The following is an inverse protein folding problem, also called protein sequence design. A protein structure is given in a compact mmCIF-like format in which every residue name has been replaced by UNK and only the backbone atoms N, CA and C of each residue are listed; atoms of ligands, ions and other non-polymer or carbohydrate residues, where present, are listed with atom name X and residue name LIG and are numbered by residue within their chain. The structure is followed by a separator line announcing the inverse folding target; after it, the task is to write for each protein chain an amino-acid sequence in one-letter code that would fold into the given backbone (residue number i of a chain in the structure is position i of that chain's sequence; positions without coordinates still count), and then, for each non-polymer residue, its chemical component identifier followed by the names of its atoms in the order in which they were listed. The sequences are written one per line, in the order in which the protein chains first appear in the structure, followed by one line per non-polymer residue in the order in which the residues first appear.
data_IF_100082525438
#
_entry.id   IF_100082525438
#
_cell.length_a   1.000
_cell.length_b   1.000
_cell.length_c   1.000
_cell.angle_alpha   90.00
_cell.angle_beta   90.00
_cell.angle_gamma   90.00
#
_symmetry.space_group_name_H-M   'P 1'
#
loop_
_entity.id
_entity.type
_entity.pdbx_description
1 polymer ?
#
# COMPACT_ATOMS: atom_id res chain seq x y z
N UNK A 1 22.22 27.51 32.72
CA UNK A 1 20.29 26.60 32.08
C UNK A 1 20.45 26.74 30.85
N UNK A 2 19.89 25.40 30.24
CA UNK A 2 19.59 25.38 28.86
C UNK A 2 18.13 26.48 28.54
N UNK A 3 18.39 26.48 27.32
CA UNK A 3 17.67 28.16 26.79
C UNK A 3 16.41 27.40 26.45
N UNK A 4 15.25 27.90 25.79
CA UNK A 4 14.21 27.02 25.74
C UNK A 4 14.12 26.56 24.38
N UNK A 5 15.42 26.93 23.52
CA UNK A 5 15.73 26.57 22.23
C UNK A 5 16.78 25.25 21.91
N UNK A 6 17.86 25.36 23.31
CA UNK A 6 18.27 23.95 23.40
C UNK A 6 17.56 22.84 23.62
N UNK A 7 16.49 23.22 24.67
CA UNK A 7 15.56 21.95 24.82
C UNK A 7 14.75 21.42 24.29
N UNK A 8 14.33 22.41 23.37
CA UNK A 8 13.49 21.76 21.91
C UNK A 8 14.20 21.17 20.91
N UNK A 9 15.34 21.46 20.92
CA UNK A 9 16.64 20.67 19.56
C UNK A 9 16.74 19.36 20.53
N UNK A 10 17.15 19.51 21.87
CA UNK A 10 17.41 18.16 22.34
C UNK A 10 16.37 17.12 22.28
N UNK A 11 14.81 17.76 22.41
CA UNK A 11 13.29 17.00 22.31
C UNK A 11 12.83 16.41 20.94
N UNK A 12 13.61 17.17 20.18
CA UNK A 12 13.58 16.65 18.77
C UNK A 12 14.70 15.83 18.08
N UNK A 13 15.65 15.48 18.86
CA UNK A 13 17.10 14.41 18.44
C UNK A 13 16.13 13.61 19.20
N UNK A 14 15.42 13.44 20.34
CA UNK A 14 15.05 12.47 20.73
C UNK A 14 13.90 12.19 20.31
N UNK A 15 12.70 12.78 19.62
CA UNK A 15 11.63 11.99 18.83
C UNK A 15 12.11 11.49 17.52
N UNK A 16 13.33 11.94 16.90
CA UNK A 16 13.91 11.22 15.68
C UNK A 16 15.01 9.97 16.14
N UNK A 17 15.32 9.80 16.99
CA UNK A 17 15.70 8.25 17.83
C UNK A 17 14.82 7.51 18.12
N UNK A 18 13.22 7.95 18.22
CA UNK A 18 12.07 7.49 18.72
C UNK A 18 11.39 6.84 17.36
N UNK A 19 11.41 7.87 16.68
CA UNK A 19 11.03 7.68 14.77
C UNK A 19 11.34 6.26 13.98
N UNK A 20 12.98 6.31 13.88
CA UNK A 20 14.11 5.54 13.47
C UNK A 20 13.49 4.53 14.18
N UNK A 21 13.07 4.24 15.65
CA UNK A 21 12.94 2.76 16.05
C UNK A 21 11.45 2.15 15.82
N UNK A 22 10.47 3.08 15.35
CA UNK A 22 9.10 2.64 14.88
C UNK A 22 9.34 2.12 13.26
N UNK A 23 10.36 2.51 12.41
CA UNK A 23 10.66 2.69 10.87
C UNK A 23 11.30 1.67 11.28
N UNK A 24 12.13 1.23 12.35
CA UNK A 24 13.01 -0.28 11.76
C UNK A 24 11.74 -1.53 12.04
N UNK A 25 11.14 -1.10 13.27
CA UNK A 25 10.23 -1.98 13.41
C UNK A 25 9.19 -2.41 12.48
N UNK A 26 8.82 -1.32 11.59
CA UNK A 26 7.68 -1.26 10.69
C UNK A 26 8.06 -2.46 9.85
N UNK A 27 9.49 -2.14 9.00
CA UNK A 27 10.26 -2.81 8.01
C UNK A 27 10.08 -4.18 8.55
N UNK A 28 10.89 -4.78 9.93
CA UNK A 28 10.51 -6.03 10.53
C UNK A 28 8.90 -6.50 10.57
N UNK A 29 8.07 -5.83 11.08
CA UNK A 29 6.79 -6.96 10.58
C UNK A 29 6.17 -6.69 9.38
N UNK A 30 7.15 -5.90 8.65
CA UNK A 30 6.45 -6.03 7.15
C UNK A 30 6.93 -6.94 6.55
N UNK A 31 8.37 -7.98 7.11
CA UNK A 31 8.28 -9.14 6.67
C UNK A 31 7.79 -10.36 7.25
N UNK A 32 7.20 -9.93 8.46
CA UNK A 32 6.70 -11.24 9.39
C UNK A 32 5.07 -11.57 9.05
N UNK A 33 4.61 -10.51 8.11
CA UNK A 33 2.97 -10.65 7.95
C UNK A 33 2.41 -10.82 9.04
N UNK A 34 2.39 -9.61 9.71
CA UNK A 34 2.07 -9.25 10.82
C UNK A 34 1.23 -8.35 11.13
N UNK A 35 -0.29 -8.13 10.43
CA UNK A 35 -0.64 -7.05 10.31
C UNK A 35 -1.40 -6.25 11.03
N UNK A 36 -1.71 -6.70 12.06
CA UNK A 36 -2.28 -6.12 13.33
C UNK A 36 -1.14 -5.24 13.79
N UNK A 37 0.23 -5.81 14.26
CA UNK A 37 1.57 -5.38 14.91
C UNK A 37 1.68 -4.27 13.87
N UNK A 38 1.33 -4.22 11.90
CA UNK A 38 2.15 -3.61 11.38
C UNK A 38 1.40 -2.25 11.35
N UNK A 39 -0.06 -2.67 11.22
CA UNK A 39 -0.88 -1.14 11.58
C UNK A 39 -1.33 -0.49 12.88
N UNK A 40 -0.51 -1.22 13.98
CA UNK A 40 -0.52 -0.36 15.34
C UNK A 40 0.89 -0.16 15.40
N UNK A 41 2.17 0.08 14.53
CA UNK A 41 3.08 0.73 14.72
C UNK A 41 3.20 1.79 13.88
N UNK A 42 2.40 1.52 12.66
CA UNK A 42 2.21 2.64 11.82
C UNK A 42 1.36 3.92 12.75
N UNK A 43 -0.03 3.60 13.63
CA UNK A 43 -0.51 4.52 14.14
C UNK A 43 0.32 5.16 14.85
N UNK A 44 1.00 4.45 15.79
CA UNK A 44 2.26 5.29 16.73
C UNK A 44 3.12 6.30 16.31
N UNK A 45 3.57 5.48 14.78
CA UNK A 45 4.48 6.43 13.82
C UNK A 45 4.02 7.69 13.74
N UNK A 46 2.92 7.37 13.35
CA UNK A 46 2.14 9.04 12.74
C UNK A 46 1.55 9.84 14.37
N UNK A 47 1.60 9.68 15.21
CA UNK A 47 1.72 10.20 16.49
C UNK A 47 3.07 10.67 16.46
N UNK A 48 4.00 10.30 16.63
CA UNK A 48 5.19 10.75 16.60
C UNK A 48 5.82 11.96 15.82
N UNK A 49 5.21 11.40 14.47
CA UNK A 49 5.72 12.34 13.14
C UNK A 49 5.23 13.81 13.66
N UNK A 50 3.85 13.65 13.93
CA UNK A 50 2.97 14.93 14.02
C UNK A 50 3.51 15.82 15.24
N UNK A 51 4.15 15.20 16.67
CA UNK A 51 4.96 15.52 17.36
C UNK A 51 6.07 16.13 17.05
N UNK A 52 6.98 15.62 16.11
CA UNK A 52 8.03 16.46 15.19
C UNK A 52 7.86 17.54 14.69
N UNK A 53 6.81 17.54 13.47
CA UNK A 53 5.93 18.38 13.33
C UNK A 53 6.28 19.74 14.21
N UNK A 54 5.06 19.74 15.54
CA UNK A 54 5.12 20.72 16.36
C UNK A 54 6.32 21.24 16.76
N UNK A 55 7.05 20.13 17.00
CA UNK A 55 8.41 20.70 17.70
C UNK A 55 9.16 21.80 16.62
N UNK A 56 9.43 21.34 14.97
CA UNK A 56 9.99 22.13 14.57
C UNK A 56 9.64 23.58 14.30
N UNK A 57 7.80 23.47 14.23
CA UNK A 57 7.34 25.18 14.27
C UNK A 57 8.05 25.46 15.39
N UNK A 58 7.58 25.02 16.42
CA UNK A 58 8.29 26.09 17.88
C UNK A 58 9.31 26.89 18.02
N UNK A 59 10.60 25.81 17.13
CA UNK A 59 11.71 26.12 16.73
C UNK A 59 12.18 27.18 16.10
N UNK A 60 11.53 26.87 14.85
CA UNK A 60 10.68 28.17 14.10
C UNK A 60 10.53 29.32 14.60
N UNK A 61 9.52 29.39 15.33
CA UNK A 61 9.38 30.39 15.92
C UNK A 61 9.29 31.27 17.04
N UNK A 62 10.60 30.34 17.77
CA UNK A 62 11.18 30.83 18.66
C UNK A 62 12.96 31.69 17.76
N UNK A 63 13.09 31.11 16.55
CA UNK A 63 14.21 31.85 15.61
C UNK A 63 14.12 33.03 15.35
N UNK A 64 14.92 34.49 16.04
CA UNK A 64 14.50 35.59 15.36
C UNK A 64 15.65 35.23 14.71
N UNK A 65 15.35 35.42 12.91
CA UNK A 65 16.36 35.08 11.73
C UNK A 65 17.84 34.48 11.95
N UNK A 66 18.25 33.53 13.27
CA UNK A 66 19.68 33.28 13.81
C UNK A 66 20.00 31.56 13.73
N UNK A 67 18.93 30.94 13.18
CA UNK A 67 19.06 29.72 13.42
C UNK A 67 20.17 29.65 12.06
N UNK A 68 21.09 28.41 12.50
CA UNK A 68 21.94 28.04 11.24
C UNK A 68 21.38 27.18 10.50
N UNK A 69 20.90 27.73 9.05
CA UNK A 69 20.00 27.42 8.27
C UNK A 69 20.17 25.81 7.91
N UNK A 70 21.34 25.15 8.37
CA UNK A 70 21.95 23.71 8.27
C UNK A 70 20.91 22.70 9.26
N UNK A 71 21.07 23.57 10.48
CA UNK A 71 20.22 22.03 11.22
C UNK A 71 18.58 22.30 10.91
N UNK A 72 18.34 23.46 10.58
CA UNK A 72 16.94 23.68 9.80
C UNK A 72 16.44 22.47 8.15
N UNK A 73 17.54 22.82 7.54
CA UNK A 73 17.24 22.22 6.12
C UNK A 73 17.68 20.69 6.59
N UNK A 74 18.49 20.17 7.59
CA UNK A 74 18.63 18.79 7.71
C UNK A 74 16.82 18.35 8.81
N UNK A 75 16.04 19.45 9.25
CA UNK A 75 14.85 18.98 9.88
C UNK A 75 13.56 18.44 8.96
N UNK A 76 13.97 19.11 7.87
CA UNK A 76 12.68 19.58 7.18
C UNK A 76 13.19 18.30 6.35
N UNK A 77 14.30 17.54 5.44
CA UNK A 77 14.61 16.92 4.94
C UNK A 77 14.15 15.62 5.76
N UNK A 78 14.36 15.35 6.85
CA UNK A 78 14.72 13.96 7.56
C UNK A 78 12.91 14.07 8.03
N UNK A 79 12.16 14.90 8.28
CA UNK A 79 10.49 14.88 8.10
C UNK A 79 9.89 14.25 6.95
N UNK A 80 10.20 15.09 5.57
CA UNK A 80 9.69 14.41 4.98
C UNK A 80 9.88 13.06 4.19
N UNK A 81 11.56 12.25 4.56
CA UNK A 81 11.36 11.57 4.30
C UNK A 81 10.37 10.52 4.65
N UNK A 82 10.40 10.76 6.31
CA UNK A 82 9.60 9.70 7.26
C UNK A 82 8.04 10.31 6.81
N UNK A 83 7.32 11.00 6.28
CA UNK A 83 6.07 11.29 5.54
C UNK A 83 6.31 10.46 4.47
N UNK A 84 7.21 10.53 3.35
CA UNK A 84 7.15 9.70 2.08
C UNK A 84 6.57 8.19 2.96
N UNK A 85 7.83 7.75 3.93
CA UNK A 85 7.72 6.39 4.80
C UNK A 85 5.91 6.29 5.18
N UNK A 86 5.72 6.80 5.62
CA UNK A 86 4.15 6.80 6.20
C UNK A 86 3.53 6.53 5.49
N UNK A 87 3.61 7.11 4.14
CA UNK A 87 2.07 7.58 2.94
C UNK A 87 2.20 5.94 2.49
N UNK A 88 3.81 5.31 2.49
CA UNK A 88 4.03 3.91 1.61
C UNK A 88 3.64 3.37 2.22
N UNK A 89 3.63 3.06 4.12
CA UNK A 89 3.24 2.04 4.92
C UNK A 89 1.53 1.59 5.07
N UNK A 90 1.06 3.13 4.86
CA UNK A 90 -0.52 3.34 4.98
C UNK A 90 -0.95 2.86 3.62
N UNK A 91 -0.41 2.91 1.93
CA UNK A 91 -0.96 2.31 1.58
C UNK A 91 -0.87 0.80 1.40
N UNK A 92 0.10 0.32 1.67
CA UNK A 92 0.19 -1.52 1.91
C UNK A 92 -0.96 -2.03 2.98
N UNK A 93 -1.53 -1.11 3.88
CA UNK A 93 -2.63 -1.64 4.57
C UNK A 93 -4.00 -0.91 4.17
N UNK A 94 -4.09 -0.71 2.88
CA UNK A 94 -5.08 -0.21 1.67
C UNK A 94 -5.17 -1.46 0.92
N UNK A 95 -4.39 -1.80 0.57
CA UNK A 95 -3.91 -3.18 -0.51
C UNK A 95 -5.27 -4.02 0.02
N UNK A 96 -5.87 -4.19 -1.02
CA UNK A 96 -7.17 -5.24 -0.23
C UNK A 96 -6.14 -6.52 -0.48
N UNK A 97 -6.69 -7.69 0.74
CA UNK A 97 -5.95 -8.74 0.21
C UNK A 97 -6.72 -9.57 -0.97
N UNK A 98 -6.08 -9.10 -2.03
CA UNK A 98 -6.34 -9.97 -3.43
C UNK A 98 -5.72 -11.07 -3.19
N UNK A 99 -6.58 -11.72 -2.23
CA UNK A 99 -5.71 -13.30 -2.19
C UNK A 99 -6.60 -13.72 -1.08
N UNK A 100 -7.20 -14.87 -1.90
CA UNK A 100 -8.28 -15.90 -1.35
C UNK A 100 -9.57 -15.68 -1.43
N UNK A 101 -10.17 -14.58 -2.40
CA UNK A 101 -11.60 -15.02 -2.92
C UNK A 101 -11.94 -15.31 -4.61
N UNK A 102 -11.43 -16.15 -5.30
CA UNK A 102 -11.09 -16.76 -6.26
C UNK A 102 -10.92 -17.96 -6.73
N UNK A 103 -10.72 -18.88 -5.99
CA UNK A 103 -10.59 -19.93 -6.28
C UNK A 103 -12.30 -21.26 -6.27
N UNK A 104 -12.44 -20.31 -5.03
CA UNK A 104 -13.80 -20.94 -4.58
C UNK A 104 -15.10 -20.60 -5.75
N UNK A 105 -14.89 -19.34 -5.76
CA UNK A 105 -16.06 -18.92 -7.10
C UNK A 105 -15.77 -19.31 -8.25
N UNK A 106 -14.38 -19.60 -8.97
CA UNK A 106 -13.82 -20.77 -9.89
C UNK A 106 -14.77 -21.97 -9.86
N UNK A 107 -14.64 -22.38 -9.11
CA UNK A 107 -14.90 -23.74 -8.71
C UNK A 107 -16.20 -24.03 -8.32
N UNK A 108 -17.51 -22.94 -8.04
CA UNK A 108 -18.54 -22.84 -7.42
C UNK A 108 -19.34 -23.18 -9.12
N UNK A 109 -18.61 -22.47 -10.13
CA UNK A 109 -19.53 -22.76 -11.76
C UNK A 109 -19.02 -24.04 -12.14
N UNK A 110 -17.86 -24.69 -11.48
CA UNK A 110 -17.99 -26.12 -11.91
C UNK A 110 -18.21 -27.58 -11.59
N UNK A 111 -19.36 -27.23 -10.65
CA UNK A 111 -20.22 -28.60 -10.40
C UNK A 111 -21.64 -27.72 -10.03
N UNK A 112 -22.87 -27.74 -10.69
CA UNK A 112 -23.69 -27.74 -10.50
C UNK A 112 -25.08 -27.53 -12.08
N UNK A 113 -25.17 -28.83 -12.03
CA UNK A 113 -26.01 -29.41 -12.58
C UNK A 113 -27.64 -29.38 -12.66
N UNK A 114 -28.14 -29.14 -13.75
CA UNK A 114 -29.67 -29.27 -13.85
C UNK A 114 -30.49 -28.02 -13.80
N UNK A 115 -31.09 -28.06 -15.11
CA UNK A 115 -32.84 -27.94 -15.66
C UNK A 115 -33.44 -26.17 -15.74
N UNK A 116 -34.06 -26.36 -16.78
CA UNK A 116 -35.30 -26.26 -17.20
C UNK A 116 -35.45 -24.52 -17.64
N UNK A 117 -35.69 -24.34 -19.01
CA UNK A 117 -37.07 -23.64 -19.95
C UNK A 117 -37.22 -22.45 -19.63
N UNK A 118 -36.63 -21.53 -21.00
CA UNK A 118 -37.70 -20.61 -21.42
C UNK A 118 -38.14 -20.80 -22.92
N UNK A 119 -38.54 -20.00 -23.81
CA UNK A 119 -38.69 -20.84 -25.23
C UNK A 119 -38.31 -19.41 -26.18
N UNK A 120 -37.87 -19.67 -27.17
CA UNK A 120 -37.72 -18.66 -28.64
C UNK A 120 -37.48 -19.53 -29.87
N UNK A 121 -37.86 -18.99 -30.79
CA UNK A 121 -37.65 -19.93 -32.29
C UNK A 121 -36.93 -20.94 -32.81
N UNK A 122 -37.36 -21.43 -33.65
CA UNK A 122 -35.67 -22.04 -34.73
C UNK A 122 -35.50 -20.97 -35.53
N UNK A 123 -34.19 -20.68 -36.42
CA UNK A 123 -34.21 -20.47 -37.84
C UNK A 123 -34.00 -22.03 -38.28
N UNK A 124 -34.80 -21.62 -39.32
CA UNK A 124 -35.06 -23.10 -40.34
C UNK A 124 -34.01 -23.89 -41.05
N UNK A 125 -34.04 -25.07 -41.02
CA UNK A 125 -33.08 -26.36 -41.49
C UNK A 125 -32.99 -25.94 -42.91
N UNK A 126 -31.73 -25.48 -43.62
CA UNK A 126 -31.62 -25.89 -44.65
C UNK A 126 -30.84 -27.03 -44.96
N UNK A 127 -31.22 -28.25 -45.15
CA UNK A 127 -30.84 -29.36 -45.98
C UNK A 127 -30.34 -28.90 -47.36
N UNK A 128 -29.34 -29.58 -47.50
CA UNK A 128 -28.71 -29.33 -48.97
C UNK A 128 -27.92 -30.11 -49.12
N UNK A 129 -27.73 -31.91 -49.39
CA UNK A 129 -26.93 -32.69 -50.02
C UNK A 129 -25.77 -32.63 -49.65
N UNK A 130 -25.58 -34.30 -49.71
CA UNK A 130 -24.25 -34.98 -49.79
C UNK A 130 -23.51 -34.98 -50.98
N UNK A 131 -22.28 -34.80 -51.15
CA UNK A 131 -21.35 -35.40 -51.90
C UNK A 131 -20.43 -35.84 -51.17
N UNK A 132 -19.46 -36.84 -51.19
CA UNK A 132 -18.21 -37.45 -51.08
C UNK A 132 -17.71 -37.04 -52.29
N UNK A 133 -16.18 -36.50 -51.96
CA UNK A 133 -15.12 -37.27 -52.87
C UNK A 133 -14.01 -37.28 -52.59
N UNK A 134 -13.14 -38.17 -52.88
CA UNK A 134 -11.69 -38.57 -52.72
C UNK A 134 -10.63 -38.06 -53.00
N UNK A 135 -9.49 -37.69 -52.13
CA UNK A 135 -8.31 -38.00 -52.76
C UNK A 135 -7.70 -37.18 -53.68
N UNK A 136 -6.14 -37.03 -53.95
CA UNK A 136 -5.45 -36.10 -54.80
C UNK A 136 -5.21 -34.46 -54.52
N UNK A 137 -3.55 -34.10 -54.42
CA UNK A 137 -2.81 -35.05 -54.93
C UNK A 137 -1.36 -33.65 -55.11
N UNK A 138 -0.04 -33.94 -54.86
CA UNK A 138 0.91 -33.64 -54.69
C UNK A 138 1.05 -32.09 -54.21
N UNK A 139 2.26 -31.89 -53.22
CA UNK A 139 2.97 -30.60 -52.91
C UNK A 139 4.15 -30.38 -53.92
N UNK A 140 3.99 -29.28 -53.80
CA UNK A 140 5.80 -28.63 -54.77
C UNK A 140 6.83 -28.74 -53.51
#
# INVERSE_FOLDING_TARGET
MPTTKEKLLGQRLGLKNIIDRFVSKIEEASDEDDDIQFQALIEKLEEKVACLLVHNDKILSLTDADAAPEDMVEAEEYTFDVEVKLRRYKQRLQRPNIGITDAADLLSHASGSGSQQASGPLPPSNQRRVNTNSSNDSGQ
#
